data_IF_554419760588
#
_entry.id   IF_554419760588
#
_cell.length_a   1.000
_cell.length_b   1.000
_cell.length_c   1.000
_cell.angle_alpha   90.00
_cell.angle_beta   90.00
_cell.angle_gamma   90.00
#
_symmetry.space_group_name_H-M   'P 1'
#
loop_
_entity.id
_entity.type
_entity.pdbx_description
1 polymer ?
#
# COMPACT_ATOMS: atom_id res chain seq x y z
N UNK A 1 -59.28 -33.97 12.46
CA UNK A 1 -58.66 -32.46 11.79
C UNK A 1 -57.92 -31.81 13.20
N UNK A 2 -58.05 -32.42 14.26
CA UNK A 2 -57.94 -31.58 15.70
C UNK A 2 -55.93 -31.92 15.78
N UNK A 3 -55.49 -33.12 15.40
CA UNK A 3 -54.22 -33.43 15.61
C UNK A 3 -53.19 -32.79 14.38
N UNK A 4 -53.52 -32.03 13.30
CA UNK A 4 -52.74 -31.47 12.72
C UNK A 4 -52.56 -30.13 12.81
N UNK A 5 -52.86 -29.21 13.89
CA UNK A 5 -52.30 -27.99 14.14
C UNK A 5 -51.80 -28.03 14.86
N UNK A 6 -51.23 -28.67 15.92
CA UNK A 6 -50.19 -28.84 16.91
C UNK A 6 -49.00 -28.89 16.40
N UNK A 7 -49.23 -29.77 15.33
CA UNK A 7 -47.13 -29.98 14.49
C UNK A 7 -47.15 -28.84 13.59
N UNK A 8 -47.73 -27.84 13.23
CA UNK A 8 -47.80 -26.50 12.13
C UNK A 8 -47.28 -25.15 13.43
N UNK A 9 -47.41 -25.55 14.79
CA UNK A 9 -47.06 -24.83 15.66
C UNK A 9 -46.17 -24.98 16.32
N UNK A 10 -45.51 -25.86 16.42
CA UNK A 10 -44.16 -26.35 17.03
C UNK A 10 -42.92 -26.30 15.69
N UNK A 11 -43.32 -26.35 14.50
CA UNK A 11 -42.34 -26.18 13.45
C UNK A 11 -42.18 -24.51 13.43
N UNK A 12 -43.06 -23.28 13.57
CA UNK A 12 -43.38 -22.01 13.58
C UNK A 12 -42.37 -21.99 14.46
N UNK A 13 -42.43 -22.27 15.71
CA UNK A 13 -41.05 -21.79 17.14
C UNK A 13 -40.03 -21.97 16.83
N UNK A 14 -40.02 -22.91 16.06
CA UNK A 14 -38.46 -23.15 15.85
C UNK A 14 -37.74 -22.89 14.81
N UNK A 15 -38.16 -21.92 14.27
CA UNK A 15 -37.08 -21.37 12.95
C UNK A 15 -37.10 -19.62 13.28
N UNK A 16 -37.63 -19.12 14.83
CA UNK A 16 -37.49 -17.75 15.18
C UNK A 16 -36.02 -17.26 16.20
N UNK A 17 -35.55 -18.70 16.32
CA UNK A 17 -34.25 -18.70 17.69
C UNK A 17 -33.01 -18.71 17.00
N UNK A 18 -32.59 -18.22 15.45
CA UNK A 18 -31.39 -18.36 14.96
C UNK A 18 -31.01 -17.15 14.27
N UNK A 19 -31.44 -15.92 13.92
CA UNK A 19 -31.28 -14.71 13.58
C UNK A 19 -30.69 -13.12 14.05
N UNK A 20 -30.30 -13.48 15.39
CA UNK A 20 -29.67 -12.49 15.97
C UNK A 20 -28.08 -12.73 16.14
N UNK A 21 -27.68 -13.07 15.07
CA UNK A 21 -26.02 -12.53 14.30
C UNK A 21 -25.92 -11.65 14.09
N UNK A 22 -26.42 -10.34 15.11
CA UNK A 22 -25.73 -8.95 14.99
C UNK A 22 -24.69 -9.02 14.86
N UNK A 23 -24.17 -9.31 13.58
CA UNK A 23 -22.52 -8.53 13.28
C UNK A 23 -22.25 -7.43 13.93
N UNK A 24 -21.27 -7.92 14.70
CA UNK A 24 -20.63 -6.71 15.58
C UNK A 24 -19.96 -6.23 14.50
N UNK A 25 -20.43 -4.69 14.07
CA UNK A 25 -20.16 -3.87 13.18
C UNK A 25 -18.58 -3.73 13.21
N UNK A 26 -17.69 -4.08 12.31
CA UNK A 26 -16.21 -3.93 12.21
C UNK A 26 -15.80 -2.65 12.66
N UNK A 27 -15.26 -2.47 13.77
CA UNK A 27 -14.88 -0.64 14.22
C UNK A 27 -13.79 -1.15 13.54
N UNK A 28 -13.55 -0.37 12.68
CA UNK A 28 -12.36 0.19 11.83
C UNK A 28 -11.75 1.42 11.81
N UNK A 29 -10.38 1.96 12.77
CA UNK A 29 -9.28 2.89 12.66
C UNK A 29 -9.22 3.97 11.70
N UNK A 30 -9.44 4.55 10.84
CA UNK A 30 -9.25 5.57 9.57
C UNK A 30 -7.22 5.76 10.31
N UNK A 31 -6.47 5.46 9.55
CA UNK A 31 -5.02 6.13 9.90
C UNK A 31 -4.80 6.91 8.69
N UNK A 32 -5.15 6.82 7.47
CA UNK A 32 -5.28 7.78 6.56
C UNK A 32 -5.06 7.47 4.99
N UNK A 33 -4.59 8.22 4.35
CA UNK A 33 -4.90 7.31 2.59
C UNK A 33 -3.65 7.44 2.46
N UNK A 34 -3.68 6.22 1.67
CA UNK A 34 -2.13 6.44 0.90
C UNK A 34 -1.49 7.52 0.34
N UNK A 35 -0.73 8.26 0.87
CA UNK A 35 0.71 9.23 -0.50
C UNK A 35 0.98 8.57 -1.48
N UNK A 36 0.67 8.73 -2.46
CA UNK A 36 1.15 8.30 -3.61
C UNK A 36 2.28 9.14 -4.09
N UNK A 37 3.18 8.09 -4.51
CA UNK A 37 4.33 8.60 -4.90
C UNK A 37 4.76 8.28 -6.30
N UNK A 38 4.62 7.26 -6.20
CA UNK A 38 4.42 6.54 -7.74
C UNK A 38 3.65 5.81 -8.15
N UNK A 39 3.52 5.27 -9.93
CA UNK A 39 2.84 4.11 -9.74
C UNK A 39 1.24 3.88 -9.52
N UNK A 40 0.76 5.33 -9.45
CA UNK A 40 -0.46 5.54 -9.26
C UNK A 40 -0.80 4.75 -8.22
N UNK A 41 -0.58 4.55 -6.95
CA UNK A 41 -1.00 4.12 -5.42
C UNK A 41 -2.07 4.59 -5.05
N UNK A 42 -3.32 3.91 -4.59
CA UNK A 42 -4.17 4.85 -3.49
C UNK A 42 -5.00 3.78 -2.83
N UNK A 43 -5.22 4.30 -2.08
CA UNK A 43 -6.46 3.65 -1.01
C UNK A 43 -6.29 4.14 0.20
N UNK A 44 -7.58 3.87 1.24
CA UNK A 44 -7.74 4.55 2.14
C UNK A 44 -7.04 3.62 3.48
N UNK A 45 -6.22 3.53 4.22
CA UNK A 45 -5.89 2.72 5.65
C UNK A 45 -6.45 2.62 6.13
N UNK A 46 -6.73 1.36 7.53
CA UNK A 46 -7.56 0.96 8.68
C UNK A 46 -6.67 0.45 8.93
N UNK A 47 -6.90 0.22 10.91
CA UNK A 47 -6.46 -0.50 11.37
C UNK A 47 -7.66 -1.21 12.20
N UNK A 48 -7.71 -2.57 11.77
CA UNK A 48 -8.64 -3.45 12.14
C UNK A 48 -8.70 -3.66 14.02
N UNK A 49 -7.46 -3.82 13.76
CA UNK A 49 -6.51 -4.81 15.20
C UNK A 49 -5.03 -4.01 15.47
N UNK A 50 -4.60 -4.24 16.53
CA UNK A 50 -3.50 -3.98 16.82
C UNK A 50 -2.22 -4.89 15.83
N UNK A 51 -2.70 -5.85 15.25
CA UNK A 51 -2.19 -6.99 14.07
C UNK A 51 -2.34 -7.16 12.61
N UNK A 52 -3.35 -5.95 12.31
CA UNK A 52 -4.61 -6.10 11.25
C UNK A 52 -4.68 -4.87 10.83
N UNK A 53 -4.34 -4.73 9.23
CA UNK A 53 -4.88 -3.34 8.49
C UNK A 53 -5.71 -3.74 7.52
N UNK A 54 -6.75 -2.91 6.91
CA UNK A 54 -7.09 -2.83 5.68
C UNK A 54 -6.98 -1.76 4.88
N UNK A 55 -7.19 -1.85 4.15
CA UNK A 55 -7.18 -0.88 2.94
C UNK A 55 -8.07 -0.98 2.01
N UNK A 56 -8.71 -0.20 2.26
CA UNK A 56 -10.09 0.19 0.98
C UNK A 56 -9.60 0.76 -0.37
N UNK A 57 -10.68 0.59 -1.09
CA UNK A 57 -10.25 0.90 -2.91
C UNK A 57 -8.63 1.19 -3.44
N UNK A 58 -8.27 0.21 -2.73
CA UNK A 58 -6.28 -0.18 -3.07
C UNK A 58 -6.50 -0.52 -4.81
N UNK A 59 -5.95 0.52 -5.22
CA UNK A 59 -5.74 0.57 -6.81
C UNK A 59 -3.71 0.88 -6.77
N UNK A 60 -3.26 0.29 -7.90
CA UNK A 60 -2.00 -0.10 -8.41
C UNK A 60 -2.09 -0.40 -9.25
N UNK A 61 -0.96 0.41 -10.66
CA UNK A 61 -0.59 -0.32 -12.12
C UNK A 61 0.42 -0.67 -11.92
N UNK A 62 0.53 -1.93 -11.93
CA UNK A 62 1.82 -3.07 -12.09
C UNK A 62 2.23 -2.93 -13.57
N UNK A 63 1.54 -2.56 -14.63
CA UNK A 63 2.61 -2.32 -15.92
C UNK A 63 3.28 -1.15 -15.60
N UNK A 64 3.05 -0.15 -14.85
CA UNK A 64 4.10 1.20 -14.65
C UNK A 64 4.94 0.38 -13.96
N UNK A 65 5.00 -0.82 -13.29
CA UNK A 65 5.76 -1.44 -12.08
C UNK A 65 6.46 -2.43 -12.40
N UNK A 66 6.15 -3.21 -13.57
CA UNK A 66 6.43 -4.37 -14.35
C UNK A 66 7.69 -4.78 -13.71
N UNK A 67 8.45 -5.73 -13.22
CA UNK A 67 9.92 -6.23 -12.81
C UNK A 67 10.30 -5.13 -11.89
N UNK A 68 9.77 -4.67 -11.07
CA UNK A 68 10.40 -3.44 -10.04
C UNK A 68 9.84 -4.31 -8.98
N UNK A 69 9.29 -5.47 -8.96
CA UNK A 69 9.46 -6.50 -7.66
C UNK A 69 8.77 -5.09 -6.03
N UNK A 70 7.92 -4.87 -6.31
CA UNK A 70 6.66 -3.99 -5.24
C UNK A 70 6.54 -5.07 -4.26
N UNK A 71 6.67 -4.53 -2.56
CA UNK A 71 5.99 -5.31 -1.66
C UNK A 71 5.77 -4.25 -0.58
N UNK A 72 4.57 -4.62 0.00
CA UNK A 72 4.49 -3.96 1.13
C UNK A 72 5.56 -3.85 2.32
N UNK A 73 5.52 -2.81 2.74
CA UNK A 73 7.07 -2.88 3.66
C UNK A 73 6.19 -2.29 4.56
N UNK A 74 6.82 -2.41 6.41
CA UNK A 74 6.65 -1.67 7.38
C UNK A 74 8.07 -0.96 7.95
N UNK A 75 7.92 0.01 8.33
CA UNK A 75 9.70 0.94 9.27
C UNK A 75 8.74 0.97 10.37
N UNK A 76 10.03 0.65 10.91
CA UNK A 76 9.63 1.27 12.66
C UNK A 76 10.18 2.66 13.28
N UNK A 77 9.49 3.09 13.98
CA UNK A 77 10.09 4.39 14.21
C UNK A 77 11.48 4.83 14.53
N UNK A 78 12.15 3.89 15.19
CA UNK A 78 13.73 3.67 15.24
C UNK A 78 14.22 3.54 13.37
N UNK A 79 13.91 3.34 12.80
CA UNK A 79 14.05 2.79 11.19
C UNK A 79 14.20 4.11 10.56
N UNK A 80 15.68 4.59 9.83
CA UNK A 80 15.60 5.80 9.12
C UNK A 80 15.44 5.55 7.74
N UNK A 81 15.51 4.04 7.72
CA UNK A 81 15.47 3.50 6.47
C UNK A 81 15.95 2.17 5.97
N UNK A 82 14.64 1.63 4.41
CA UNK A 82 14.85 0.22 4.29
C UNK A 82 16.19 -0.13 3.94
N UNK A 83 16.69 -1.33 4.23
CA UNK A 83 17.67 -1.87 3.63
C UNK A 83 17.02 -3.15 3.27
N UNK A 84 17.17 -3.37 1.73
CA UNK A 84 17.30 -4.56 0.94
C UNK A 84 18.20 -5.73 1.38
N UNK A 85 17.55 -7.11 1.56
CA UNK A 85 18.77 -7.67 2.49
C UNK A 85 18.64 -7.95 3.41
N UNK A 86 17.82 -7.37 4.37
CA UNK A 86 18.00 -7.27 5.79
C UNK A 86 16.78 -7.38 6.35
N UNK A 87 15.84 -7.69 6.24
CA UNK A 87 14.51 -7.84 6.22
C UNK A 87 14.40 -8.14 7.94
N UNK A 88 15.32 -8.99 8.44
CA UNK A 88 15.37 -9.51 10.01
C UNK A 88 16.04 -9.08 11.03
N UNK A 89 16.72 -8.32 10.20
CA UNK A 89 17.84 -7.26 11.40
C UNK A 89 17.66 -5.75 11.39
N UNK A 90 17.57 -5.11 10.19
CA UNK A 90 17.25 -3.91 10.55
C UNK A 90 16.08 -3.18 10.58
N UNK A 91 15.48 -3.03 11.26
CA UNK A 91 14.11 -2.13 11.62
C UNK A 91 13.00 -2.12 10.52
N UNK A 92 13.04 -2.86 9.50
CA UNK A 92 12.01 -3.27 8.53
C UNK A 92 11.48 -4.43 8.55
N UNK A 93 10.46 -4.50 7.94
CA UNK A 93 9.61 -6.26 7.68
C UNK A 93 9.24 -5.93 6.61
N UNK A 94 8.92 -7.35 6.00
CA UNK A 94 8.01 -7.26 4.53
C UNK A 94 6.93 -7.74 5.25
N UNK A 95 5.58 -6.92 4.70
CA UNK A 95 4.12 -7.45 5.32
C UNK A 95 3.67 -8.16 4.54
N UNK A 96 3.41 -9.59 4.49
CA UNK A 96 3.21 -10.50 3.28
C UNK A 96 2.07 -10.50 3.08
N UNK A 97 1.50 -10.95 2.01
CA UNK A 97 -0.15 -10.56 1.18
C UNK A 97 -0.62 -12.08 1.80
N UNK A 98 -1.69 -11.80 1.44
CA UNK A 98 -2.83 -13.13 1.83
C UNK A 98 -2.88 -13.57 1.31
N UNK A 99 -2.20 -14.21 -0.23
CA UNK A 99 -2.62 -15.35 -0.97
C UNK A 99 -1.33 -15.41 -1.78
N UNK A 100 -0.31 -14.69 -1.44
CA UNK A 100 0.77 -15.41 -1.62
C UNK A 100 2.13 -14.57 -0.80
N UNK A 101 2.32 -15.80 -0.01
CA UNK A 101 3.46 -15.09 0.81
C UNK A 101 4.79 -15.11 0.42
N UNK A 102 5.39 -13.32 0.07
CA UNK A 102 6.20 -13.70 -0.32
C UNK A 102 7.08 -12.93 -1.91
N UNK A 103 5.98 -13.23 -2.38
CA UNK A 103 6.03 -12.60 -3.65
C UNK A 103 5.77 -11.28 -3.86
N UNK A 104 6.09 -10.37 -4.75
CA UNK A 104 5.98 -8.77 -5.05
C UNK A 104 4.56 -8.49 -5.95
N UNK A 105 3.91 -7.36 -5.57
CA UNK A 105 2.34 -7.40 -5.88
C UNK A 105 2.24 -7.27 -7.29
N UNK A 106 3.09 -6.59 -8.18
CA UNK A 106 3.32 -6.55 -10.01
C UNK A 106 3.65 -7.90 -10.77
N UNK A 107 4.00 -9.15 -9.55
CA UNK A 107 4.04 -10.76 -10.10
C UNK A 107 2.53 -11.60 -9.52
N UNK A 108 1.77 -10.68 -8.53
CA UNK A 108 0.57 -11.79 -8.02
C UNK A 108 -0.43 -11.66 -8.98
N UNK A 109 -0.77 -10.61 -10.10
CA UNK A 109 -1.96 -10.57 -10.61
C UNK A 109 -1.68 -9.33 -11.59
N UNK A 110 -2.76 -9.40 -13.13
CA UNK A 110 -2.44 -8.54 -14.20
C UNK A 110 -2.90 -7.17 -13.63
N UNK A 111 -3.18 -6.30 -14.83
CA UNK A 111 -2.77 -4.61 -14.79
C UNK A 111 -4.56 -4.53 -13.76
N UNK A 112 -5.57 -5.25 -14.34
CA UNK A 112 -6.84 -4.68 -14.74
C UNK A 112 -6.89 -5.19 -12.71
N UNK A 113 -6.66 -6.15 -11.75
CA UNK A 113 -6.74 -6.53 -11.04
C UNK A 113 -6.02 -5.57 -9.52
N UNK A 114 -5.92 -5.13 -9.40
CA UNK A 114 -5.32 -4.02 -8.08
C UNK A 114 -6.59 -2.84 -8.65
N UNK A 115 -7.67 -2.98 -8.73
CA UNK A 115 -8.67 -1.99 -8.88
C UNK A 115 -9.79 -2.06 -8.11
N UNK A 116 -9.44 -0.74 -7.12
CA UNK A 116 -10.95 -0.39 -6.25
C UNK A 116 -10.64 -1.87 -4.96
N UNK A 117 -10.20 -2.76 -4.83
CA UNK A 117 -10.16 -3.77 -3.97
C UNK A 117 -9.67 -3.70 -2.59
N UNK A 118 -10.25 -4.66 -2.05
CA UNK A 118 -10.30 -4.24 -0.48
C UNK A 118 -9.15 -5.42 -0.24
N UNK A 119 -7.88 -5.01 0.38
CA UNK A 119 -6.97 -5.60 1.09
C UNK A 119 -6.93 -6.32 2.56
N UNK A 120 -6.94 -6.97 3.41
CA UNK A 120 -7.19 -6.94 4.47
C UNK A 120 -5.33 -7.70 4.90
N UNK A 121 -4.39 -6.87 5.18
CA UNK A 121 -2.86 -7.62 5.82
C UNK A 121 -3.11 -7.75 7.16
N UNK A 122 -2.21 -9.16 7.50
CA UNK A 122 -1.91 -9.02 9.15
C UNK A 122 -0.16 -9.01 8.90
N UNK A 123 -0.30 -8.00 10.00
CA UNK A 123 1.37 -7.37 10.10
C UNK A 123 1.78 -8.56 10.65
N UNK A 124 3.39 -8.76 10.44
CA UNK A 124 4.29 -9.26 11.31
C UNK A 124 4.57 -9.14 12.75
N UNK A 125 4.66 -7.65 13.36
CA UNK A 125 4.57 -7.33 14.45
C UNK A 125 3.34 -6.48 14.94
N UNK A 126 3.28 -5.95 16.17
CA UNK A 126 2.37 -4.80 16.48
C UNK A 126 2.56 -3.64 15.29
N UNK A 127 0.75 -3.26 15.44
CA UNK A 127 1.12 -1.99 14.57
C UNK A 127 1.64 -0.84 15.11
N UNK A 128 1.98 -0.70 16.50
CA UNK A 128 2.44 0.36 17.60
C UNK A 128 4.14 0.42 17.04
N UNK A 129 4.80 -0.79 16.69
CA UNK A 129 5.95 -0.85 16.52
C UNK A 129 6.09 -0.14 15.21
N UNK A 130 5.19 0.01 14.06
CA UNK A 130 5.86 0.55 12.72
C UNK A 130 5.20 2.29 13.38
N UNK A 131 6.32 2.93 12.49
CA UNK A 131 5.89 4.45 12.61
C UNK A 131 5.51 4.41 10.65
N UNK A 132 5.64 3.89 9.70
CA UNK A 132 5.19 4.00 8.52
C UNK A 132 5.17 2.17 7.54
N UNK A 133 3.70 2.19 7.28
CA UNK A 133 3.81 1.50 6.32
C UNK A 133 3.26 1.47 4.81
N UNK A 134 4.08 1.13 3.95
CA UNK A 134 4.06 1.91 2.80
C UNK A 134 4.16 0.45 1.32
N UNK A 135 4.78 0.64 0.02
CA UNK A 135 4.93 0.13 -0.88
C UNK A 135 6.10 0.60 -1.51
N UNK A 136 7.18 -0.39 -1.49
CA UNK A 136 8.65 -0.23 -1.86
C UNK A 136 8.77 -1.00 -2.91
N UNK A 137 9.29 0.19 -3.90
CA UNK A 137 9.51 -0.79 -5.29
C UNK A 137 11.15 -1.15 -5.33
N UNK A 138 11.45 -2.66 -5.18
CA UNK A 138 12.91 -2.49 -5.44
C UNK A 138 13.80 -2.83 -6.39
N UNK A 139 13.54 -2.78 -7.48
CA UNK A 139 14.17 -2.33 -8.43
C UNK A 139 14.40 -1.04 -8.84
N UNK A 140 13.79 -0.41 -8.44
CA UNK A 140 13.77 1.38 -8.75
C UNK A 140 14.04 2.35 -7.20
N UNK A 141 14.39 1.38 -6.28
CA UNK A 141 14.64 1.26 -4.99
C UNK A 141 13.98 2.66 -4.59
N UNK A 142 12.93 3.26 -4.78
CA UNK A 142 11.56 4.19 -4.21
C UNK A 142 10.22 3.71 -3.21
N UNK A 143 10.15 4.49 -2.52
CA UNK A 143 8.87 4.54 -2.19
C UNK A 143 7.71 4.97 -2.73
N UNK A 144 6.87 4.03 -3.37
CA UNK A 144 5.72 4.42 -4.46
C UNK A 144 4.45 4.56 -3.45
N UNK A 145 4.29 4.78 -2.42
CA UNK A 145 3.05 4.78 -1.47
C UNK A 145 3.35 4.63 -0.60
N UNK A 146 3.01 5.46 0.28
CA UNK A 146 2.85 5.08 2.04
C UNK A 146 1.90 5.82 2.95
N UNK A 147 1.79 5.11 4.46
CA UNK A 147 0.53 6.09 5.59
C UNK A 147 1.57 5.84 6.25
N UNK A 148 1.62 6.97 7.47
CA UNK A 148 2.09 7.08 8.75
C UNK A 148 1.10 6.65 9.77
N UNK A 149 1.84 5.63 10.77
CA UNK A 149 0.92 5.29 12.06
C UNK A 149 1.57 6.37 13.26
N UNK A 150 0.28 6.96 13.42
CA UNK A 150 1.20 7.23 14.87
C UNK A 150 0.41 6.75 16.13
N UNK A 151 1.93 5.98 16.66
CA UNK A 151 1.28 5.46 18.14
C UNK A 151 0.13 5.88 18.89
N UNK A 152 -0.13 7.49 19.46
CA UNK A 152 -0.96 7.37 20.29
C UNK A 152 -2.66 7.28 19.57
N UNK A 153 -2.69 7.21 18.28
CA UNK A 153 -4.23 6.68 17.87
C UNK A 153 -4.43 5.49 18.01
N UNK A 154 -3.04 4.79 17.80
CA UNK A 154 -3.49 2.85 17.63
C UNK A 154 -3.26 2.19 18.88
N UNK A 155 -2.68 3.03 20.00
CA UNK A 155 -2.67 2.26 21.32
C UNK A 155 -3.72 1.52 22.24
N UNK A 156 -4.70 1.91 21.50
CA UNK A 156 -6.04 1.67 22.29
C UNK A 156 -6.85 0.26 21.40
N UNK A 157 -6.01 0.04 20.37
CA UNK A 157 -6.76 -1.22 19.36
C UNK A 157 -6.79 -2.53 20.09
N UNK A 158 -8.24 -3.14 20.18
CA UNK A 158 -8.10 -4.63 20.44
C UNK A 158 -6.72 -5.45 19.80
N UNK A 159 -6.33 -6.42 20.79
CA UNK A 159 -5.53 -7.38 20.33
C UNK A 159 -6.41 -8.27 19.22
N UNK A 160 -5.32 -9.16 18.51
CA UNK A 160 -5.42 -9.74 17.38
C UNK A 160 -6.38 -11.08 18.22
N UNK A 161 -7.49 -11.24 16.90
CA UNK A 161 -8.26 -12.89 18.29
C UNK A 161 -7.51 -13.97 17.79
N UNK A 162 -7.38 -14.58 18.80
CA UNK A 162 -6.67 -15.97 18.75
C UNK A 162 -6.62 -16.98 17.58
N UNK A 163 -6.07 -17.12 17.07
CA UNK A 163 -5.51 -18.36 16.08
C UNK A 163 -5.34 -17.29 14.53
N UNK A 164 -5.43 -16.17 14.64
CA UNK A 164 -4.94 -15.45 13.33
C UNK A 164 -3.00 -15.66 13.51
N UNK A 165 -2.72 -15.90 12.54
CA UNK A 165 -1.29 -15.61 13.05
C UNK A 165 -0.91 -15.12 11.81
N UNK A 166 0.12 -14.25 11.61
CA UNK A 166 0.67 -13.68 10.90
C UNK A 166 1.39 -14.57 10.14
N UNK A 167 1.30 -14.63 8.73
CA UNK A 167 2.46 -15.29 7.11
C UNK A 167 3.95 -14.74 7.74
N UNK A 168 4.25 -16.14 7.98
CA UNK A 168 5.67 -15.76 8.58
C UNK A 168 7.14 -14.90 7.99
N UNK A 169 8.28 -14.75 9.08
CA UNK A 169 9.57 -14.26 8.03
C UNK A 169 9.61 -14.28 6.40
N UNK A 170 8.69 -13.61 5.48
CA UNK A 170 8.98 -13.27 3.98
C UNK A 170 10.47 -12.74 4.20
N UNK A 171 11.45 -13.41 3.35
CA UNK A 171 12.32 -13.27 2.89
C UNK A 171 12.36 -13.13 1.58
N UNK A 172 12.53 -11.68 0.48
CA UNK A 172 12.21 -11.70 -0.82
C UNK A 172 13.60 -11.75 -1.28
N UNK A 173 13.00 -12.66 -2.44
CA UNK A 173 14.07 -13.30 -4.00
C UNK A 173 14.35 -11.57 -4.30
N UNK A 174 15.66 -11.28 -4.22
CA UNK A 174 16.20 -9.83 -4.68
C UNK A 174 16.81 -9.91 -5.56
N UNK A 175 17.39 -11.31 -6.07
CA UNK A 175 18.70 -12.32 -6.80
C UNK A 175 18.12 -11.92 -8.15
N UNK A 176 16.91 -12.36 -7.91
CA UNK A 176 15.50 -12.20 -9.61
C UNK A 176 15.49 -10.60 -9.89
N UNK A 177 15.65 -9.18 -9.14
CA UNK A 177 15.57 -8.10 -9.65
C UNK A 177 16.86 -7.68 -10.05
N UNK A 178 18.44 -8.50 -9.58
CA UNK A 178 19.57 -7.86 -10.01
C UNK A 178 19.48 -7.32 -11.31
N UNK A 179 18.94 -8.18 -12.11
CA UNK A 179 19.30 -8.11 -13.25
C UNK A 179 18.62 -6.76 -14.08
N UNK A 180 17.39 -6.56 -13.57
CA UNK A 180 16.30 -5.05 -13.83
C UNK A 180 17.41 -3.90 -13.76
N UNK A 181 17.98 -4.10 -11.92
CA UNK A 181 18.57 -3.16 -11.40
C UNK A 181 19.95 -2.48 -12.31
N UNK A 182 20.60 -3.75 -12.82
CA UNK A 182 21.56 -3.40 -13.56
C UNK A 182 21.52 -3.22 -15.05
N UNK A 183 20.07 -3.42 -15.93
CA UNK A 183 19.47 -2.76 -16.89
C UNK A 183 19.53 -1.39 -16.80
N UNK A 184 19.03 -0.92 -15.24
CA UNK A 184 18.59 0.78 -15.41
C UNK A 184 19.62 1.68 -14.55
N UNK A 185 20.68 1.29 -14.76
CA UNK A 185 21.82 1.56 -14.05
C UNK A 185 21.78 1.67 -12.55
N UNK A 186 20.69 1.06 -12.27
CA UNK A 186 20.30 1.67 -10.30
C UNK A 186 21.30 0.91 -9.52
N UNK A 187 21.99 1.66 -8.62
CA UNK A 187 22.70 1.42 -7.56
C UNK A 187 22.02 0.96 -6.29
N UNK A 188 21.14 0.48 -6.52
CA UNK A 188 20.52 -0.31 -5.75
C UNK A 188 20.95 -1.79 -4.80
N UNK A 189 22.22 -1.58 -4.47
CA UNK A 189 22.98 -2.54 -3.49
C UNK A 189 23.11 -1.81 -2.16
N UNK A 190 22.94 -3.45 -1.41
CA UNK A 190 23.39 -3.35 0.04
C UNK A 190 24.68 -2.38 0.35
N UNK A 191 25.71 -1.67 -0.49
CA UNK A 191 26.67 -1.27 -0.41
C UNK A 191 26.80 0.22 -0.97
N UNK A 192 25.77 0.30 -1.87
CA UNK A 192 25.97 1.74 -2.99
C UNK A 192 24.74 2.79 -2.73
N UNK A 193 23.04 1.86 -1.74
CA UNK A 193 22.17 2.68 -1.99
C UNK A 193 21.94 3.79 -1.36
N UNK A 194 22.19 4.78 -1.62
CA UNK A 194 21.86 5.97 -0.42
C UNK A 194 20.19 5.86 0.12
N UNK A 195 20.24 4.86 1.43
CA UNK A 195 18.91 5.79 1.99
C UNK A 195 17.56 6.13 1.71
N UNK A 196 16.71 5.46 1.71
CA UNK A 196 15.30 5.78 1.39
C UNK A 196 14.27 5.36 2.72
N UNK A 197 14.03 6.88 3.34
CA UNK A 197 12.90 6.93 4.04
C UNK A 197 11.48 6.41 3.37
N UNK A 198 11.13 5.46 3.76
CA UNK A 198 9.47 5.08 3.35
C UNK A 198 8.50 6.24 3.90
N UNK A 199 8.77 7.30 4.39
CA UNK A 199 7.98 8.55 4.61
C UNK A 199 7.83 9.62 4.26
N UNK A 200 9.26 9.30 3.09
CA UNK A 200 8.74 9.96 1.92
C UNK A 200 9.04 9.87 0.15
N UNK A 201 8.31 10.79 -0.22
CA UNK A 201 8.45 10.27 -2.22
C UNK A 201 9.87 10.74 -2.72
N UNK A 202 10.49 10.68 -2.15
CA UNK A 202 11.97 11.59 -2.94
C UNK A 202 12.84 10.79 -3.57
N UNK A 203 12.38 10.07 -4.39
CA UNK A 203 13.95 9.35 -5.53
C UNK A 203 15.14 10.44 -6.05
N UNK A 204 14.28 11.96 -6.34
CA UNK A 204 15.07 12.88 -6.73
C UNK A 204 15.37 13.52 -5.88
N UNK A 205 16.81 13.69 -5.80
CA UNK A 205 17.24 15.10 -4.62
C UNK A 205 16.69 16.58 -5.46
N UNK A 206 16.71 16.57 -3.81
CA UNK A 206 15.39 17.95 -4.15
C UNK A 206 16.27 18.86 -4.64
N UNK A 207 15.47 20.01 -5.57
CA UNK A 207 15.88 20.76 -6.73
C UNK A 207 17.06 21.43 -6.23
N UNK A 208 18.17 21.57 -6.16
CA UNK A 208 18.66 22.67 -5.12
C UNK A 208 18.21 24.25 -4.89
N UNK A 209 17.75 24.91 -3.67
CA UNK A 209 17.03 25.63 -3.42
C UNK A 209 17.82 27.27 -4.09
N UNK A 210 18.92 26.62 -4.79
CA UNK A 210 20.30 27.73 -5.35
C UNK A 210 19.85 27.81 -6.82
N UNK A 211 19.26 26.59 -7.68
CA UNK A 211 19.10 26.88 -9.15
C UNK A 211 18.28 28.21 -9.05
N UNK A 212 18.71 29.27 -9.80
CA UNK A 212 17.76 30.32 -10.28
C UNK A 212 16.93 29.58 -11.38
N UNK A 213 15.52 30.43 -10.21
CA UNK A 213 14.24 30.02 -11.57
C UNK A 213 14.61 30.53 -12.50
N UNK A 214 14.40 29.94 -13.58
CA UNK A 214 14.27 29.59 -14.62
C UNK A 214 12.76 29.86 -15.34
N UNK A 215 12.53 31.13 -14.96
CA UNK A 215 11.00 31.60 -16.02
C UNK A 215 10.80 31.16 -17.13
N UNK A 216 10.22 30.59 -17.70
CA UNK A 216 10.09 30.15 -18.99
C UNK A 216 8.57 31.05 -19.76
N UNK A 217 8.77 31.94 -20.02
CA UNK A 217 8.26 32.99 -20.15
C UNK A 217 7.85 32.42 -21.97
N UNK A 218 6.67 31.54 -21.94
CA UNK A 218 6.14 31.20 -23.73
C UNK A 218 5.62 32.49 -24.21
N UNK A 219 5.84 33.66 -24.32
CA UNK A 219 5.73 34.33 -25.56
C UNK A 219 4.42 33.64 -26.51
N UNK A 220 3.46 33.44 -26.34
CA UNK A 220 2.48 33.43 -27.35
C UNK A 220 2.41 34.77 -27.94
N UNK A 221 2.90 34.43 -29.20
CA UNK A 221 3.31 35.52 -30.31
C UNK A 221 1.88 35.43 -31.38
N UNK A 222 0.57 36.18 -31.20
CA UNK A 222 -0.27 36.21 -32.21
C UNK A 222 0.01 36.86 -33.25
N UNK A 223 0.02 36.23 -34.15
CA UNK A 223 0.36 36.71 -35.43
C UNK A 223 -0.75 37.15 -36.45
N UNK A 224 -1.74 38.35 -35.96
CA UNK A 224 -2.42 38.79 -36.75
C UNK A 224 -2.56 39.21 -38.06
N UNK A 225 -3.04 37.86 -38.53
CA UNK A 225 -3.48 37.50 -40.50
C UNK A 225 -4.17 39.09 -40.89
N UNK A 226 -3.75 40.01 -41.26
CA UNK A 226 -4.65 41.10 -41.86
C UNK A 226 -4.74 40.41 -43.20
N UNK A 227 -6.04 40.49 -43.43
CA UNK A 227 -6.46 39.98 -44.83
C UNK A 227 -6.82 41.00 -45.61
N UNK A 228 -5.73 41.92 -46.45
CA UNK A 228 -6.26 43.07 -47.45
C UNK A 228 -7.00 42.53 -48.62
N UNK A 229 -8.31 42.51 -48.73
CA UNK A 229 -8.95 42.07 -49.65
C UNK A 229 -9.62 43.97 -50.18
N UNK A 230 -8.67 44.20 -51.79
CA UNK A 230 -9.24 45.52 -52.51
C UNK A 230 -10.07 45.33 -53.00
N UNK A 231 -11.03 46.59 -53.39
CA UNK A 231 -11.82 47.07 -53.93
C UNK A 231 -11.52 46.92 -55.10
N UNK A 232 -12.46 46.36 -56.53
CA UNK A 232 -12.91 46.73 -57.49
C UNK A 232 -14.16 46.46 -57.91
#
# INVERSE_FOLDING_TARGET
MEKLCIFVLFFISTILATSNVQGEEEKLLKLGDLISCEHGVKGTVYAKNMQQIVIEEFTYDPQKAAGDGVWFMGMLETATRITPGRETGDRNWIIPFPDSACHPLDMQKTKDQWKNERLELTLPIKLTDYETIGLYAYAICTNIGHVRVKKSEVSSLPPIPAGVEAKGDCKADYDRFGDEQKKKDLKCTTKTSTHYALDSCGGQAAPNPNLPMVMVIVGVTFFGFMSKNTLI
#
